data_IF_948855732466
#
_entry.id   IF_948855732466
#
_cell.length_a   1.000
_cell.length_b   1.000
_cell.length_c   1.000
_cell.angle_alpha   90.00
_cell.angle_beta   90.00
_cell.angle_gamma   90.00
#
_symmetry.space_group_name_H-M   'P 1'
#
loop_
_entity.id
_entity.type
_entity.pdbx_description
1 polymer ?
#
# COMPACT_ATOMS: atom_id res chain seq x y z
N UNK A 1 -11.59 -11.61 -18.45
CA UNK A 1 -11.93 -10.59 -17.74
C UNK A 1 -12.03 -10.47 -16.49
N UNK A 2 -11.78 -10.73 -15.38
CA UNK A 2 -12.82 -10.83 -14.20
C UNK A 2 -12.83 -9.19 -13.46
N UNK A 3 -11.75 -8.69 -13.15
CA UNK A 3 -11.56 -7.45 -12.93
C UNK A 3 -12.28 -6.66 -13.24
N UNK A 4 -12.52 -6.42 -14.78
CA UNK A 4 -13.13 -5.25 -16.04
C UNK A 4 -14.12 -6.05 -15.77
N UNK A 5 -14.88 -7.51 -15.66
CA UNK A 5 -16.45 -7.84 -15.11
C UNK A 5 -16.90 -7.05 -14.06
N UNK A 6 -16.16 -7.16 -13.01
CA UNK A 6 -16.39 -6.86 -11.63
C UNK A 6 -16.34 -5.26 -11.40
N UNK A 7 -15.54 -4.92 -12.71
CA UNK A 7 -15.83 -3.46 -12.46
C UNK A 7 -17.08 -2.65 -13.04
N UNK A 8 -17.30 -3.19 -14.03
CA UNK A 8 -18.85 -3.27 -14.77
C UNK A 8 -19.71 -3.25 -14.12
N UNK A 9 -20.00 -4.11 -13.51
CA UNK A 9 -20.88 -4.45 -13.09
C UNK A 9 -21.53 -3.41 -11.30
N UNK A 10 -20.47 -2.71 -11.32
CA UNK A 10 -20.26 -1.74 -10.06
C UNK A 10 -19.97 -2.91 -8.57
N UNK A 11 -19.27 -4.00 -8.52
CA UNK A 11 -18.90 -5.03 -7.86
C UNK A 11 -17.76 -4.29 -6.86
N UNK A 12 -16.80 -4.01 -7.93
CA UNK A 12 -14.95 -3.71 -7.17
C UNK A 12 -15.34 -2.64 -7.92
N UNK A 13 -14.37 -1.59 -7.00
CA UNK A 13 -14.13 -0.22 -7.41
C UNK A 13 -12.74 -0.44 -7.34
N UNK A 14 -11.80 0.33 -8.54
CA UNK A 14 -10.58 0.59 -8.63
C UNK A 14 -9.91 2.18 -8.76
N UNK A 15 -9.04 2.23 -7.83
CA UNK A 15 -8.36 3.42 -7.08
C UNK A 15 -6.83 3.15 -7.46
N UNK A 16 -6.73 4.87 -7.82
CA UNK A 16 -5.23 5.13 -8.37
C UNK A 16 -4.37 5.42 -7.10
N UNK A 17 -3.60 4.59 -6.70
CA UNK A 17 -2.24 5.04 -5.88
C UNK A 17 -0.75 5.55 -6.28
N UNK A 18 -0.35 6.34 -6.03
CA UNK A 18 0.83 7.24 -6.47
C UNK A 18 2.00 6.48 -5.85
N UNK A 19 2.89 6.26 -6.56
CA UNK A 19 4.54 5.76 -6.05
C UNK A 19 5.20 6.58 -4.78
N UNK A 20 4.67 7.81 -4.74
CA UNK A 20 4.87 8.86 -3.18
C UNK A 20 4.07 8.17 -1.77
N UNK A 21 2.68 7.42 -2.44
CA UNK A 21 1.63 7.41 -1.26
C UNK A 21 2.35 6.25 -0.71
N UNK A 22 2.52 5.27 -2.13
CA UNK A 22 2.92 3.30 -1.68
C UNK A 22 4.13 4.36 -0.57
N UNK A 23 5.22 4.68 -0.90
CA UNK A 23 6.27 4.57 -0.06
C UNK A 23 6.32 5.15 1.17
N UNK A 24 5.14 6.32 1.05
CA UNK A 24 4.89 6.75 2.43
C UNK A 24 4.18 5.51 3.27
N UNK A 25 3.36 4.59 2.62
CA UNK A 25 2.45 3.62 3.19
C UNK A 25 3.54 2.71 3.80
N UNK A 26 4.76 2.24 3.18
CA UNK A 26 5.80 1.61 3.02
C UNK A 26 6.27 1.50 4.53
N UNK A 27 6.72 2.91 4.53
CA UNK A 27 7.40 3.23 6.08
C UNK A 27 6.62 3.18 6.85
N UNK A 28 5.07 3.86 6.61
CA UNK A 28 4.26 3.78 8.20
C UNK A 28 4.31 1.98 8.48
N UNK A 29 4.13 1.88 7.35
CA UNK A 29 3.40 0.27 8.03
C UNK A 29 4.79 -0.54 8.71
N UNK A 30 6.12 -0.15 7.67
CA UNK A 30 7.47 -0.46 8.73
C UNK A 30 7.60 -0.18 9.89
N UNK A 31 7.49 1.06 10.50
CA UNK A 31 7.53 1.65 11.33
C UNK A 31 7.07 1.63 12.65
N UNK A 32 5.27 1.41 12.09
CA UNK A 32 4.45 1.30 13.42
C UNK A 32 3.91 -0.86 13.81
N UNK A 33 4.19 -0.76 12.33
CA UNK A 33 3.96 -2.59 12.61
C UNK A 33 5.40 -3.82 12.76
N UNK A 34 6.51 -2.91 12.34
CA UNK A 34 7.28 -3.95 12.16
C UNK A 34 7.29 -4.82 10.60
N UNK A 35 6.90 -4.79 9.89
CA UNK A 35 6.61 -5.49 8.80
C UNK A 35 6.87 -4.81 7.86
N UNK A 36 7.54 -5.09 6.79
CA UNK A 36 8.30 -4.51 5.49
C UNK A 36 7.25 -5.12 4.54
N UNK A 37 6.28 -4.42 4.22
CA UNK A 37 5.98 -4.43 3.08
C UNK A 37 6.02 -4.92 1.81
N UNK A 38 5.81 -5.58 0.61
CA UNK A 38 6.13 -5.33 -0.94
C UNK A 38 5.19 -3.89 -1.48
N UNK A 39 6.29 -3.02 -2.40
CA UNK A 39 5.53 -2.14 -2.69
C UNK A 39 4.52 -2.06 -3.22
N UNK A 40 3.96 -2.94 -3.95
CA UNK A 40 2.73 -3.12 -4.31
C UNK A 40 1.94 -3.99 -3.53
N UNK A 41 1.83 -4.17 -2.67
CA UNK A 41 0.95 -4.57 -1.01
C UNK A 41 1.05 -3.04 -0.84
N UNK A 42 2.04 -1.72 -0.64
CA UNK A 42 2.31 -0.59 -0.01
C UNK A 42 0.91 0.60 -0.93
N UNK A 43 0.53 -0.14 -2.19
CA UNK A 43 -0.65 1.00 -2.62
C UNK A 43 -2.04 0.22 -1.47
N UNK A 44 -1.85 -0.97 -1.65
CA UNK A 44 -3.12 -1.17 -0.69
C UNK A 44 -3.17 -0.48 0.60
N UNK A 45 -2.25 -0.48 1.05
CA UNK A 45 -2.23 0.30 2.75
C UNK A 45 -2.19 1.77 2.06
N UNK A 46 -1.62 2.06 1.59
CA UNK A 46 -1.93 3.36 1.27
C UNK A 46 -3.24 4.50 1.22
N UNK A 47 -3.87 3.35 0.35
CA UNK A 47 -5.49 3.34 -0.09
C UNK A 47 -6.21 3.08 1.09
N UNK A 48 -5.97 2.29 2.13
CA UNK A 48 -6.66 1.83 3.49
C UNK A 48 -6.54 3.21 4.58
N UNK A 49 -5.38 4.08 4.76
CA UNK A 49 -4.85 4.78 5.21
C UNK A 49 -5.89 6.21 4.65
N UNK A 50 -6.06 6.29 3.41
CA UNK A 50 -6.85 7.34 2.88
C UNK A 50 -8.35 7.10 3.20
N UNK A 51 -8.74 5.44 3.16
CA UNK A 51 -10.47 5.74 3.37
C UNK A 51 -10.63 5.51 4.64
N UNK A 52 -9.81 5.02 5.84
CA UNK A 52 -10.22 4.85 6.94
C UNK A 52 -10.75 5.85 7.69
N UNK A 53 -10.78 7.00 7.90
CA UNK A 53 -10.54 8.33 8.07
C UNK A 53 -11.84 8.78 7.80
N UNK A 54 -12.84 8.21 6.60
CA UNK A 54 -14.27 8.51 6.04
C UNK A 54 -14.69 7.29 6.19
N UNK A 55 -14.67 6.69 7.34
CA UNK A 55 -15.52 5.55 7.83
C UNK A 55 -15.96 5.80 8.94
N UNK A 56 -16.96 5.00 9.53
CA UNK A 56 -17.46 5.12 10.74
C UNK A 56 -16.41 4.33 11.49
N UNK A 57 -16.63 4.43 12.94
CA UNK A 57 -15.05 3.48 13.91
C UNK A 57 -15.41 2.10 14.04
N UNK A 58 -16.49 1.84 14.23
CA UNK A 58 -16.91 0.49 14.43
C UNK A 58 -16.69 -0.37 13.08
N UNK A 59 -16.73 -0.02 11.60
CA UNK A 59 -16.34 -0.33 10.60
C UNK A 59 -14.72 -1.11 10.37
N UNK A 60 -14.60 -2.42 9.82
CA UNK A 60 -13.33 -2.86 9.81
C UNK A 60 -12.97 -3.21 8.28
N UNK A 61 -11.94 -2.26 7.97
CA UNK A 61 -11.00 -2.72 6.76
C UNK A 61 -9.91 -4.06 6.64
N UNK A 62 -10.28 -4.43 6.03
CA UNK A 62 -8.98 -5.97 5.29
C UNK A 62 -8.38 -5.80 4.20
N UNK A 63 -7.26 -5.61 4.63
CA UNK A 63 -5.73 -5.29 3.54
C UNK A 63 -5.08 -6.68 3.11
N UNK A 64 -5.00 -7.03 2.04
CA UNK A 64 -4.26 -8.23 1.66
C UNK A 64 -3.03 -7.63 1.18
N UNK A 65 -1.99 -7.95 2.48
CA UNK A 65 -0.92 -7.99 1.88
C UNK A 65 0.00 -9.04 1.43
N UNK A 66 -0.04 -8.91 -0.14
CA UNK A 66 0.59 -10.15 -1.07
C UNK A 66 1.74 -10.57 -0.75
N UNK A 67 3.01 -9.52 -0.43
CA UNK A 67 4.10 -9.97 -0.36
C UNK A 67 5.37 -8.90 0.77
N UNK A 68 6.51 -9.69 0.80
CA UNK A 68 7.54 -9.04 1.68
C UNK A 68 8.42 -7.99 0.92
N UNK A 69 8.91 -7.01 1.43
CA UNK A 69 10.00 -5.99 0.56
C UNK A 69 11.09 -6.18 0.91
N UNK A 70 11.43 -7.35 1.43
CA UNK A 70 13.17 -7.31 1.71
C UNK A 70 14.09 -7.19 0.48
N UNK A 71 13.58 -7.32 -0.57
CA UNK A 71 14.45 -6.76 -2.00
C UNK A 71 14.04 -5.23 -2.44
N UNK A 72 12.63 -4.79 -1.87
CA UNK A 72 12.62 -3.15 -2.18
C UNK A 72 12.99 -2.42 -1.45
N UNK A 73 13.21 -2.37 -0.08
CA UNK A 73 14.48 -1.43 0.61
C UNK A 73 15.28 -0.38 0.59
N UNK A 74 16.04 -1.66 -0.59
CA UNK A 74 17.38 -0.50 -1.46
C UNK A 74 16.55 0.25 -2.39
N UNK A 75 15.76 -0.04 -3.33
CA UNK A 75 15.18 0.59 -4.04
C UNK A 75 14.42 2.19 -3.47
N UNK A 76 13.73 1.53 -2.45
CA UNK A 76 12.73 2.78 -1.51
C UNK A 76 13.76 3.41 -0.85
N UNK A 77 15.09 3.35 -0.13
CA UNK A 77 15.42 3.86 0.20
C UNK A 77 16.72 4.86 -1.11
N UNK A 78 16.74 4.63 -1.99
CA UNK A 78 17.49 5.33 -3.46
C UNK A 78 16.19 6.44 -3.44
N UNK A 79 15.11 5.89 -3.63
CA UNK A 79 13.96 6.94 -3.96
C UNK A 79 13.96 8.16 -2.93
N UNK A 80 14.06 7.78 -1.75
CA UNK A 80 14.23 8.91 -1.10
C UNK A 80 15.03 9.47 -1.01
N UNK A 81 16.18 9.61 -1.68
CA UNK A 81 17.54 10.25 -1.67
C UNK A 81 18.45 9.95 -0.45
N UNK A 82 18.10 8.49 0.63
CA UNK A 82 18.87 8.36 1.58
C UNK A 82 20.07 7.29 0.78
N UNK A 83 21.36 7.78 1.73
CA UNK A 83 22.69 7.39 1.16
C UNK A 83 23.10 5.62 1.69
N UNK A 84 21.96 4.61 1.08
CA UNK A 84 22.74 3.28 1.30
C UNK A 84 23.88 2.92 1.07
N UNK A 85 25.13 2.95 1.85
CA UNK A 85 26.51 2.66 1.86
C UNK A 85 26.00 0.95 1.73
N UNK A 86 26.68 0.76 1.06
CA UNK A 86 27.02 -0.90 0.80
C UNK A 86 28.18 -1.81 1.78
#
# INVERSE_FOLDING_TARGET
MEHAYLHDIGRAQYVPITDDEAVNAFEYLAKTEGIIPAIESSHAVAYAMKLAPTMDKDKIIVVTVSGRGDKDCAAIARYRGENIYE
#
